data_IF_854722760082
#
_entry.id   IF_854722760082
#
_cell.length_a   1.000
_cell.length_b   1.000
_cell.length_c   1.000
_cell.angle_alpha   90.00
_cell.angle_beta   90.00
_cell.angle_gamma   90.00
#
_symmetry.space_group_name_H-M   'P 1'
#
loop_
_entity.id
_entity.type
_entity.pdbx_description
1 polymer ?
#
# COMPACT_ATOMS: atom_id res chain seq x y z
N UNK A 1 18.89 -2.29 0.10
CA UNK A 1 19.82 -1.11 -0.59
C UNK A 1 19.35 -0.26 0.60
N UNK A 2 18.01 0.53 0.44
CA UNK A 2 17.53 1.58 0.94
C UNK A 2 17.87 1.90 2.74
N UNK A 3 17.97 0.85 3.66
CA UNK A 3 18.84 0.66 4.85
C UNK A 3 19.81 1.08 4.45
N UNK A 4 20.74 0.98 3.56
CA UNK A 4 22.45 0.96 3.46
C UNK A 4 21.96 2.93 3.13
N UNK A 5 21.48 3.08 2.44
CA UNK A 5 21.22 4.58 2.32
C UNK A 5 20.88 5.47 3.37
N UNK A 6 19.83 5.46 3.93
CA UNK A 6 19.79 6.16 5.59
C UNK A 6 20.69 5.98 6.59
N UNK A 7 21.20 4.30 6.55
CA UNK A 7 22.52 4.23 7.01
C UNK A 7 23.78 5.37 6.90
N UNK A 8 24.01 5.43 5.99
CA UNK A 8 25.09 6.33 5.21
C UNK A 8 24.58 7.58 5.51
N UNK A 9 23.93 8.10 5.20
CA UNK A 9 22.87 9.23 5.48
C UNK A 9 23.50 9.76 6.80
N UNK A 10 22.95 9.03 7.72
CA UNK A 10 23.25 9.25 9.10
C UNK A 10 24.69 9.14 9.68
N UNK A 11 25.41 8.50 9.15
CA UNK A 11 26.73 8.11 9.33
C UNK A 11 27.85 8.19 8.55
N UNK A 12 28.17 9.53 8.56
CA UNK A 12 28.94 9.96 7.32
C UNK A 12 30.64 9.66 7.09
N UNK A 13 30.88 9.58 8.39
CA UNK A 13 32.01 8.89 8.58
C UNK A 13 32.14 7.31 8.84
N UNK A 14 31.44 6.38 8.70
CA UNK A 14 31.42 5.23 8.93
C UNK A 14 30.37 4.56 7.99
N UNK A 15 30.50 4.94 6.18
CA UNK A 15 30.08 4.36 5.46
C UNK A 15 29.90 2.98 5.00
N UNK A 16 29.11 2.29 4.71
CA UNK A 16 28.66 0.69 4.46
C UNK A 16 29.11 0.98 3.05
N UNK A 17 29.81 -0.35 2.41
CA UNK A 17 29.40 -0.36 1.03
C UNK A 17 28.53 -1.42 0.45
N UNK A 18 27.84 -1.12 -0.64
CA UNK A 18 26.45 -1.80 -0.93
C UNK A 18 26.73 -3.16 -1.19
N UNK A 19 28.52 -3.56 -2.12
CA UNK A 19 28.56 -4.58 -2.48
C UNK A 19 28.92 -5.68 -1.47
N UNK A 20 29.20 -4.80 0.01
CA UNK A 20 29.03 -6.46 1.21
C UNK A 20 27.74 -7.03 1.38
N UNK A 21 26.52 -6.44 0.78
CA UNK A 21 25.26 -6.73 1.28
C UNK A 21 24.32 -7.43 0.45
N UNK A 22 25.11 -7.45 -0.98
CA UNK A 22 24.81 -8.48 -2.16
C UNK A 22 24.23 -9.66 -1.95
N UNK A 23 23.04 -10.25 -1.96
CA UNK A 23 23.12 -11.73 -1.83
C UNK A 23 24.29 -12.82 -2.98
N UNK A 24 24.52 -13.30 -2.18
CA UNK A 24 25.86 -14.52 -2.76
C UNK A 24 24.81 -15.68 -3.48
N UNK A 25 23.26 -15.80 -2.76
CA UNK A 25 22.58 -17.12 -3.36
C UNK A 25 21.99 -16.74 -4.01
N UNK A 26 21.35 -16.93 -5.16
CA UNK A 26 19.95 -16.60 -5.86
C UNK A 26 19.35 -17.85 -5.60
N UNK A 27 17.85 -17.66 -5.27
CA UNK A 27 17.14 -19.14 -4.81
C UNK A 27 16.47 -19.35 -6.30
N UNK A 28 16.32 -20.52 -6.85
CA UNK A 28 15.47 -21.08 -7.67
C UNK A 28 14.43 -20.63 -7.77
N UNK A 29 14.03 -20.10 -8.72
CA UNK A 29 12.46 -19.41 -9.45
C UNK A 29 11.83 -20.92 -9.98
N UNK A 30 10.85 -20.37 -8.80
CA UNK A 30 10.12 -21.69 -8.93
C UNK A 30 8.50 -21.59 -8.68
N UNK A 31 8.17 -20.24 -9.11
CA UNK A 31 7.08 -20.46 -9.75
C UNK A 31 7.24 -18.74 -10.70
N UNK A 32 5.83 -18.76 -11.89
CA UNK A 32 5.83 -17.57 -12.27
C UNK A 32 5.84 -16.50 -11.94
N UNK A 33 6.22 -15.24 -12.21
CA UNK A 33 5.79 -13.91 -11.46
C UNK A 33 7.19 -12.77 -11.26
N UNK A 34 6.72 -11.41 -10.88
CA UNK A 34 7.62 -10.59 -10.42
C UNK A 34 7.77 -10.40 -8.85
N UNK A 35 8.41 -10.07 -8.32
CA UNK A 35 8.34 -9.31 -6.99
C UNK A 35 9.58 -7.81 -6.92
N UNK A 36 9.04 -6.95 -7.21
CA UNK A 36 9.78 -5.63 -6.84
C UNK A 36 9.85 -4.84 -5.67
N UNK A 37 10.77 -5.10 -4.79
CA UNK A 37 10.66 -3.76 -3.42
C UNK A 37 10.98 -2.80 -4.06
N UNK A 38 10.35 -1.50 -3.67
CA UNK A 38 10.71 -0.14 -3.75
C UNK A 38 10.52 0.68 -2.72
N UNK A 39 11.48 1.66 -2.63
CA UNK A 39 11.11 2.77 -1.63
C UNK A 39 10.81 3.73 -2.01
N UNK A 40 10.28 4.75 -1.21
CA UNK A 40 9.53 5.90 -1.15
C UNK A 40 10.79 6.89 -0.11
N UNK A 41 10.98 7.93 -0.35
CA UNK A 41 11.97 9.37 0.54
C UNK A 41 11.36 10.41 0.33
N UNK A 42 11.43 11.62 1.52
CA UNK A 42 10.48 12.98 1.35
C UNK A 42 11.67 13.61 0.84
N UNK A 43 12.81 12.97 0.54
CA UNK A 43 13.86 13.92 -0.67
C UNK A 43 14.36 13.54 -2.01
N UNK A 44 13.23 13.01 -1.79
CA UNK A 44 13.24 12.23 -4.03
C UNK A 44 12.04 13.00 -4.16
N UNK A 45 12.25 13.60 -5.63
CA UNK A 45 11.18 14.29 -6.44
C UNK A 45 10.01 13.10 -6.54
N UNK A 46 10.68 11.93 -6.67
CA UNK A 46 9.54 10.97 -7.45
C UNK A 46 8.58 10.29 -6.52
N UNK A 47 7.76 10.15 -6.01
CA UNK A 47 6.45 9.99 -5.30
C UNK A 47 6.03 8.03 -5.50
N UNK A 48 7.04 7.82 -5.66
CA UNK A 48 6.39 6.25 -5.97
C UNK A 48 5.42 5.45 -5.19
N UNK A 49 5.22 5.43 -4.11
CA UNK A 49 4.09 4.74 -3.45
C UNK A 49 2.85 5.80 -4.10
N UNK A 50 2.37 6.94 -4.26
CA UNK A 50 1.24 7.32 -4.86
C UNK A 50 1.41 6.96 -6.38
N UNK A 51 2.45 7.16 -7.35
CA UNK A 51 2.62 6.65 -8.69
C UNK A 51 1.91 4.90 -8.57
N UNK A 52 2.62 4.02 -7.85
CA UNK A 52 2.12 2.73 -7.70
C UNK A 52 0.71 2.45 -7.33
N UNK A 53 0.18 2.94 -6.42
CA UNK A 53 -1.11 2.86 -6.03
C UNK A 53 -2.05 3.75 -6.99
N UNK A 54 -2.11 4.64 -7.52
CA UNK A 54 -2.13 4.98 -8.58
C UNK A 54 -2.57 4.06 -10.09
N UNK A 55 -1.32 3.77 -10.04
CA UNK A 55 -1.40 2.51 -11.22
C UNK A 55 -2.69 1.26 -11.25
N UNK A 56 -2.25 0.98 -10.02
CA UNK A 56 -2.82 0.04 -9.52
C UNK A 56 -4.50 0.49 -9.40
N UNK A 57 -4.94 1.36 -8.73
CA UNK A 57 -6.43 1.47 -8.92
C UNK A 57 -6.72 1.78 -10.08
N UNK A 58 -5.77 2.72 -11.02
CA UNK A 58 -6.77 3.10 -12.64
C UNK A 58 -6.99 2.16 -13.49
N UNK A 59 -6.11 0.55 -13.31
CA UNK A 59 -5.77 -0.10 -14.44
C UNK A 59 -6.82 -1.53 -13.94
N UNK A 60 -7.55 -0.99 -12.56
CA UNK A 60 -8.17 -2.16 -12.32
C UNK A 60 -9.33 -2.14 -12.97
N UNK A 61 -10.11 -4.03 -13.59
CA UNK A 61 -10.98 -4.14 -13.98
C UNK A 61 -11.79 -5.19 -13.38
N UNK A 62 -11.88 -5.80 -12.48
CA UNK A 62 -12.70 -6.63 -11.62
C UNK A 62 -12.69 -5.64 -10.19
N UNK A 63 -11.53 -6.13 -9.59
CA UNK A 63 -11.23 -5.59 -7.92
C UNK A 63 -9.99 -4.76 -7.83
N UNK A 64 -10.56 -3.96 -6.38
CA UNK A 64 -9.21 -3.19 -6.05
C UNK A 64 -9.29 -3.88 -4.19
N UNK A 65 -8.67 -4.38 -3.68
CA UNK A 65 -8.82 -4.56 -2.37
C UNK A 65 -7.99 -3.91 -1.19
N UNK A 66 -8.05 -3.45 -0.39
CA UNK A 66 -7.23 -2.45 0.23
C UNK A 66 -7.52 -2.66 2.00
N UNK A 67 -6.21 -3.03 2.31
CA UNK A 67 -6.23 -2.81 4.19
C UNK A 67 -5.48 -1.53 4.25
N UNK A 68 -5.39 -0.95 4.85
CA UNK A 68 -5.00 0.75 5.37
C UNK A 68 -5.47 0.68 7.04
N UNK A 69 -4.66 1.33 7.74
CA UNK A 69 -4.74 2.11 8.65
C UNK A 69 -5.30 3.11 9.44
N UNK A 70 -4.84 3.70 8.20
CA UNK A 70 -5.31 5.42 7.78
C UNK A 70 -6.04 5.46 6.19
N UNK A 71 -7.37 5.79 6.32
CA UNK A 71 -7.90 6.27 5.22
C UNK A 71 -8.13 7.58 4.83
N UNK A 72 -6.79 8.29 4.87
CA UNK A 72 -7.08 10.33 4.52
C UNK A 72 -6.13 10.22 3.16
N UNK A 73 -6.91 9.52 2.05
CA UNK A 73 -6.18 9.93 0.58
C UNK A 73 -6.18 11.05 0.28
N UNK A 74 -5.13 11.91 -0.50
CA UNK A 74 -5.19 13.37 -1.17
C UNK A 74 -6.08 13.13 -2.04
N UNK A 75 -6.00 13.85 -3.18
CA UNK A 75 -6.91 14.50 -3.74
C UNK A 75 -6.89 13.34 -4.84
N UNK A 76 -5.73 12.94 -5.67
CA UNK A 76 -5.89 11.75 -6.59
C UNK A 76 -5.56 10.40 -6.58
N UNK A 77 -5.63 10.13 -5.58
CA UNK A 77 -6.00 8.67 -4.82
C UNK A 77 -7.48 8.74 -4.41
N UNK A 78 -8.28 9.49 -4.08
CA UNK A 78 -9.51 9.84 -3.51
C UNK A 78 -10.36 9.54 -5.06
N UNK A 79 -9.95 10.66 -5.80
CA UNK A 79 -10.64 10.46 -7.44
C UNK A 79 -10.25 9.46 -7.75
N UNK A 80 -8.99 8.46 -8.03
CA UNK A 80 -9.12 7.27 -8.99
C UNK A 80 -9.95 5.95 -7.98
N UNK A 81 -9.99 6.35 -6.94
CA UNK A 81 -11.04 4.86 -6.04
C UNK A 81 -12.36 4.79 -6.26
N UNK A 82 -12.67 6.77 -6.38
CA UNK A 82 -14.12 7.36 -7.20
C UNK A 82 -14.69 6.64 -8.34
N UNK A 83 -13.34 6.99 -9.45
CA UNK A 83 -13.73 6.56 -10.46
C UNK A 83 -13.60 5.01 -11.06
N UNK A 84 -12.72 4.38 -10.24
CA UNK A 84 -13.22 2.59 -10.52
C UNK A 84 -14.21 2.16 -9.51
N UNK A 85 -14.53 3.02 -8.66
CA UNK A 85 -15.83 2.07 -8.62
C UNK A 85 -17.03 2.47 -8.89
N UNK A 86 -17.34 3.61 -9.81
CA UNK A 86 -18.21 4.23 -10.48
C UNK A 86 -18.23 3.81 -12.17
N UNK A 87 -16.72 2.84 -12.71
CA UNK A 87 -16.65 2.33 -13.60
C UNK A 87 -17.36 0.78 -13.13
N UNK A 88 -17.59 0.55 -12.22
CA UNK A 88 -18.41 -1.17 -12.22
C UNK A 88 -16.91 -1.77 -11.50
N UNK A 89 -15.61 -1.53 -11.00
CA UNK A 89 -14.89 -2.30 -10.14
C UNK A 89 -15.23 -2.53 -9.16
N UNK A 90 -14.90 -3.64 -8.27
CA UNK A 90 -15.22 -3.84 -6.94
C UNK A 90 -14.56 -3.14 -6.11
N UNK A 91 -14.49 -1.99 -5.73
CA UNK A 91 -13.64 -1.26 -4.42
C UNK A 91 -14.17 -1.43 -3.12
N UNK A 92 -13.36 -2.12 -2.22
CA UNK A 92 -13.06 -2.70 -1.06
C UNK A 92 -12.17 -2.08 -0.03
N UNK A 93 -11.95 -1.38 0.76
CA UNK A 93 -11.01 -1.18 1.72
C UNK A 93 -11.99 -1.17 2.70
N UNK A 94 -11.18 -2.02 3.59
CA UNK A 94 -10.75 -2.41 5.58
C UNK A 94 -10.13 -1.10 6.13
N UNK A 95 -10.58 -0.68 7.16
CA UNK A 95 -9.81 0.11 8.08
C UNK A 95 -10.28 -0.22 9.65
N UNK A 96 -9.26 0.30 10.67
CA UNK A 96 -9.85 -0.36 11.82
C UNK A 96 -10.80 0.27 12.25
N UNK A 97 -11.71 -0.37 13.10
CA UNK A 97 -12.94 0.30 14.05
C UNK A 97 -12.47 1.41 15.39
N UNK A 98 -10.96 0.68 16.08
CA UNK A 98 -10.88 1.31 16.90
C UNK A 98 -9.80 2.12 17.05
N UNK A 99 -10.04 3.77 16.50
CA UNK A 99 -8.82 4.83 16.53
C UNK A 99 -7.42 4.66 17.58
N UNK A 100 -6.51 4.73 17.19
CA UNK A 100 -5.16 4.70 17.65
C UNK A 100 -4.98 6.31 18.36
N UNK A 101 -5.69 7.34 17.57
CA UNK A 101 -5.81 8.97 17.57
C UNK A 101 -7.16 9.47 17.04
N UNK A 102 -8.19 9.66 18.00
CA UNK A 102 -9.26 10.15 17.58
C UNK A 102 -9.65 10.71 16.21
N UNK A 103 -8.44 12.24 17.04
CA UNK A 103 -8.68 13.12 15.58
C UNK A 103 -8.14 12.14 14.16
N UNK A 104 -7.63 11.61 14.14
CA UNK A 104 -7.11 11.03 12.56
C UNK A 104 -8.19 10.53 12.13
N UNK A 105 -9.49 9.68 12.97
CA UNK A 105 -10.65 9.38 12.64
C UNK A 105 -11.67 10.21 12.29
N UNK A 106 -11.60 11.04 12.85
CA UNK A 106 -12.46 12.31 12.25
C UNK A 106 -12.15 13.11 10.64
N UNK A 107 -11.08 12.77 9.97
CA UNK A 107 -10.29 13.22 9.16
C UNK A 107 -10.56 11.84 8.18
N UNK A 108 -10.81 10.91 8.69
CA UNK A 108 -11.25 9.37 7.75
C UNK A 108 -12.29 9.44 7.20
N UNK A 109 -13.47 9.95 7.97
CA UNK A 109 -14.67 10.23 8.02
C UNK A 109 -15.15 11.14 6.55
N UNK A 110 -14.85 12.09 6.29
CA UNK A 110 -14.52 12.66 5.59
C UNK A 110 -14.23 11.90 4.26
N UNK A 111 -13.54 11.36 4.15
CA UNK A 111 -13.38 10.68 2.76
C UNK A 111 -13.89 9.24 2.60
N UNK A 112 -14.94 9.28 3.89
CA UNK A 112 -15.76 7.57 4.12
C UNK A 112 -16.91 8.24 2.84
N UNK A 113 -17.45 9.57 3.16
CA UNK A 113 -18.45 10.04 2.75
C UNK A 113 -18.69 9.59 0.89
N UNK A 114 -17.36 10.27 0.97
CA UNK A 114 -17.69 11.02 -0.86
C UNK A 114 -16.87 9.40 -1.49
N UNK A 115 -16.50 8.40 -1.00
CA UNK A 115 -15.98 7.38 -1.24
C UNK A 115 -17.14 6.07 -1.28
N UNK A 116 -17.77 6.55 0.11
CA UNK A 116 -19.62 5.27 0.05
C UNK A 116 -20.21 6.11 -1.65
N UNK A 117 -20.46 7.07 -1.56
CA UNK A 117 -21.42 7.91 -2.49
C UNK A 117 -21.04 7.29 -3.83
N UNK A 118 -19.93 7.19 -4.09
CA UNK A 118 -18.94 6.52 -5.50
C UNK A 118 -19.71 5.38 -5.75
N UNK A 119 -19.75 4.20 -4.67
CA UNK A 119 -19.71 2.82 -4.47
C UNK A 119 -18.64 2.05 -4.07
N UNK A 120 -17.53 2.87 -3.70
CA UNK A 120 -16.58 1.88 -2.94
C UNK A 120 -17.26 1.49 -1.12
N UNK A 121 -16.97 0.24 -0.82
CA UNK A 121 -17.33 -0.44 0.35
C UNK A 121 -16.31 -0.27 1.32
N UNK A 122 -16.85 0.19 2.31
CA UNK A 122 -15.45 0.16 3.79
C UNK A 122 -16.19 -0.69 4.55
N UNK A 123 -15.00 -1.16 5.05
CA UNK A 123 -15.43 -2.20 6.45
C UNK A 123 -14.70 -1.90 7.14
N UNK A 124 -15.07 -1.69 8.49
CA UNK A 124 -14.28 -1.59 10.11
C UNK A 124 -13.94 -2.80 10.59
N UNK A 125 -12.96 -3.02 11.16
CA UNK A 125 -12.04 -4.24 11.00
C UNK A 125 -12.47 -4.21 12.87
N UNK A 126 -13.27 -4.64 13.36
CA UNK A 126 -13.92 -4.95 15.34
C UNK A 126 -12.87 -5.51 16.28
N UNK A 127 -12.02 -6.81 15.76
CA UNK A 127 -11.65 -7.59 16.66
C UNK A 127 -10.09 -6.90 17.24
N UNK A 128 -9.92 -5.87 16.92
CA UNK A 128 -8.62 -5.46 17.32
C UNK A 128 -8.15 -3.83 16.10
N UNK A 129 -6.94 -3.31 16.51
CA UNK A 129 -6.41 -2.68 15.62
C UNK A 129 -5.59 -3.15 14.30
N UNK A 130 -6.57 -3.19 13.11
CA UNK A 130 -5.69 -3.47 11.80
C UNK A 130 -4.29 -2.98 11.85
N UNK A 131 -3.17 -3.11 11.09
CA UNK A 131 -2.29 -2.70 11.00
C UNK A 131 -1.07 -2.62 9.28
N UNK A 132 -2.11 -3.39 8.80
CA UNK A 132 -1.93 -3.94 7.26
C UNK A 132 -1.84 -3.09 6.60
N UNK A 133 -1.01 -2.63 5.80
CA UNK A 133 -1.07 -1.47 4.46
C UNK A 133 -1.00 -2.86 3.15
N UNK A 134 -1.81 -3.10 2.48
CA UNK A 134 -1.78 -4.24 1.16
C UNK A 134 -3.01 -3.69 0.53
N UNK A 135 -3.03 -4.02 -0.84
CA UNK A 135 -3.51 -3.93 -1.91
C UNK A 135 -3.69 -4.96 -2.75
N UNK A 136 -4.67 -5.49 -2.99
CA UNK A 136 -4.89 -7.00 -3.99
C UNK A 136 -5.80 -6.19 -5.35
N UNK A 137 -5.47 -6.53 -6.21
CA UNK A 137 -6.21 -6.28 -7.56
C UNK A 137 -6.09 -7.59 -8.55
N UNK A 138 -6.89 -8.01 -8.85
CA UNK A 138 -7.68 -8.16 -10.27
C UNK A 138 -6.80 -10.16 -10.53
N UNK A 139 -6.72 -10.39 -8.82
CA UNK A 139 -5.77 -11.90 -8.85
C UNK A 139 -4.26 -11.99 -9.84
N UNK A 140 -4.03 -9.96 -9.73
CA UNK A 140 -2.45 -10.27 -11.07
C UNK A 140 -1.69 -9.56 -10.06
N UNK A 141 -1.98 -8.63 -9.48
CA UNK A 141 -1.06 -7.42 -8.67
C UNK A 141 -1.50 -7.22 -7.17
N UNK A 142 -0.53 -7.60 -6.38
CA UNK A 142 -0.68 -6.83 -5.02
C UNK A 142 0.68 -6.09 -5.08
N UNK A 143 0.14 -5.23 -3.61
CA UNK A 143 1.34 -4.32 -2.84
C UNK A 143 1.49 -5.09 -2.04
N UNK A 144 2.80 -5.03 -0.91
CA UNK A 144 2.66 -5.38 0.74
C UNK A 144 3.63 -4.27 1.12
N UNK A 145 3.49 -3.55 1.99
CA UNK A 145 4.48 -2.71 2.88
C UNK A 145 3.89 -1.67 4.28
N UNK A 146 5.06 -0.67 4.25
CA UNK A 146 4.44 0.15 5.07
C UNK A 146 4.05 1.46 4.60
N UNK A 147 3.37 1.72 3.54
CA UNK A 147 3.01 2.72 2.94
C UNK A 147 1.15 2.87 3.30
N UNK A 148 1.03 3.99 4.24
CA UNK A 148 -0.25 3.76 4.81
C UNK A 148 -0.80 4.87 3.58
N UNK A 149 -2.57 4.62 3.13
CA UNK A 149 -2.91 5.86 2.74
C UNK A 149 -3.67 7.37 3.41
N UNK A 150 -2.33 7.83 3.43
CA UNK A 150 -2.60 9.10 4.70
C UNK A 150 -1.32 10.09 4.13
N UNK A 151 -1.31 11.45 3.88
CA UNK A 151 -0.63 12.38 3.41
C UNK A 151 0.99 12.17 3.73
N UNK A 152 0.87 11.82 4.95
CA UNK A 152 2.35 11.86 5.76
C UNK A 152 2.94 10.60 5.53
N UNK A 153 2.26 9.43 5.29
CA UNK A 153 3.03 8.31 4.82
C UNK A 153 3.91 8.85 3.08
N UNK A 154 2.46 8.88 2.17
CA UNK A 154 2.94 9.32 0.89
C UNK A 154 3.54 10.02 0.82
N UNK A 155 4.07 11.50 1.51
CA UNK A 155 4.86 12.70 0.67
C UNK A 155 5.80 12.87 2.02
N UNK A 156 6.10 12.56 3.05
CA UNK A 156 6.55 12.97 4.30
C UNK A 156 7.63 11.64 4.82
N UNK A 157 7.34 10.39 4.80
CA UNK A 157 8.19 9.70 5.05
C UNK A 157 9.47 8.60 4.50
N UNK A 158 10.03 8.33 5.10
CA UNK A 158 10.64 6.87 4.43
C UNK A 158 9.87 5.93 4.84
N UNK A 159 9.59 5.36 3.04
CA UNK A 159 8.49 4.08 3.44
C UNK A 159 9.35 2.93 2.42
N UNK A 160 8.78 1.95 2.64
CA UNK A 160 8.75 0.52 1.56
C UNK A 160 7.84 -0.24 1.39
N UNK A 161 7.59 -0.68 0.10
CA UNK A 161 6.91 -1.46 -0.16
C UNK A 161 7.58 -2.60 -0.90
N UNK A 162 6.43 -3.79 -1.50
CA UNK A 162 6.77 -4.58 -2.83
C UNK A 162 5.78 -4.80 -3.55
N UNK A 163 6.35 -4.57 -4.63
CA UNK A 163 5.09 -4.65 -5.33
C UNK A 163 5.07 -6.19 -6.49
N UNK A 164 4.01 -7.06 -6.29
CA UNK A 164 3.85 -8.41 -6.46
C UNK A 164 3.10 -8.36 -7.42
N UNK A 165 3.89 -9.27 -8.73
CA UNK A 165 2.84 -9.80 -9.91
C UNK A 165 3.03 -10.68 -10.67
N UNK A 166 1.96 -11.32 -10.89
CA UNK A 166 1.47 -12.67 -10.77
C UNK A 166 2.16 -13.86 -10.10
N UNK A 167 2.20 -13.86 -9.03
CA UNK A 167 2.94 -14.26 -7.89
C UNK A 167 1.84 -15.18 -7.00
N UNK A 168 1.73 -16.60 -6.44
CA UNK A 168 1.04 -17.53 -6.29
C UNK A 168 0.36 -16.95 -4.75
N UNK A 169 1.23 -16.10 -3.87
CA UNK A 169 0.73 -15.23 -2.47
C UNK A 169 -0.11 -14.50 -2.65
N UNK A 170 -0.39 -13.72 -3.92
CA UNK A 170 -1.16 -12.96 -4.48
C UNK A 170 -3.30 -13.98 -3.64
N UNK A 171 -3.15 -15.05 -4.01
CA UNK A 171 -4.08 -15.52 -3.67
C UNK A 171 -3.90 -15.78 -1.72
N UNK A 172 -2.87 -15.76 -1.30
CA UNK A 172 -3.13 -16.61 -0.18
C UNK A 172 -3.24 -14.75 0.59
N UNK A 173 -2.83 -13.55 -0.25
CA UNK A 173 -3.03 -12.11 0.28
C UNK A 173 -4.80 -11.80 0.13
N UNK A 174 -5.67 -12.02 -0.71
CA UNK A 174 -6.67 -12.34 -1.04
C UNK A 174 -7.97 -13.35 -0.11
N UNK A 175 -7.11 -14.28 0.07
CA UNK A 175 -8.42 -15.20 1.04
C UNK A 175 -7.88 -14.63 2.17
N UNK A 176 -6.70 -14.17 2.52
CA UNK A 176 -6.68 -13.21 3.99
C UNK A 176 -7.80 -11.74 4.14
N UNK A 177 -7.60 -11.10 3.31
CA UNK A 177 -8.32 -10.03 3.09
C UNK A 177 -10.15 -10.59 3.08
N UNK A 178 -10.23 -11.37 2.29
CA UNK A 178 -12.20 -12.27 2.69
C UNK A 178 -12.04 -12.42 4.00
N UNK A 179 -11.67 -13.19 4.71
CA UNK A 179 -11.19 -13.54 6.07
C UNK A 179 -11.24 -12.41 6.99
N UNK A 180 -10.80 -11.68 6.44
CA UNK A 180 -10.46 -10.13 8.04
C UNK A 180 -11.62 -9.49 7.51
N UNK A 181 -12.28 -9.31 5.98
CA UNK A 181 -13.65 -8.43 6.41
C UNK A 181 -14.86 -8.77 6.85
#
# INVERSE_FOLDING_TARGET
MMFLQLWNMNNPNKKKAYDQYRPTYLPKQTNGGFIQPYGDSPVQDDVKGVMVYLDLISNAKRYVYIETPYLIPDHDLLTALKLAAEKGVDVRIITPHIPDKWYVYQLAWNAYQELLESGVKIFEYTPGFIHAKSFVVDDELAVLGTINLDYRSLYLHFECATLIYHCNVIQTMLADFLKTQ
#
